data_IF_307353612919
#
_entry.id   IF_307353612919
#
_cell.length_a   1.000
_cell.length_b   1.000
_cell.length_c   1.000
_cell.angle_alpha   90.00
_cell.angle_beta   90.00
_cell.angle_gamma   90.00
#
_symmetry.space_group_name_H-M   'P 1'
#
loop_
_entity.id
_entity.type
_entity.pdbx_description
1 polymer ?
#
# COMPACT_ATOMS: atom_id res chain seq x y z
N UNK A 1 5.95 -16.73 3.76
CA UNK A 1 5.76 -15.52 3.08
C UNK A 1 5.08 -14.59 3.86
N UNK A 2 5.41 -14.23 4.80
CA UNK A 2 4.49 -13.19 5.06
C UNK A 2 4.77 -11.85 4.39
N UNK A 3 4.47 -11.15 3.62
CA UNK A 3 4.22 -9.60 2.70
C UNK A 3 4.19 -8.70 4.05
N UNK A 4 5.09 -8.08 4.46
CA UNK A 4 5.30 -7.02 5.11
C UNK A 4 4.55 -5.74 4.58
N UNK A 5 3.43 -5.91 4.71
CA UNK A 5 2.65 -4.34 4.36
C UNK A 5 3.10 -3.16 5.18
N UNK A 6 4.20 -2.49 4.18
CA UNK A 6 4.54 -1.52 5.11
C UNK A 6 3.64 -0.74 6.07
N UNK A 7 4.29 0.40 6.70
CA UNK A 7 3.64 1.14 8.10
C UNK A 7 2.51 1.74 7.38
N UNK A 8 1.12 1.49 8.16
CA UNK A 8 0.28 1.98 7.65
C UNK A 8 -0.20 3.16 8.08
N UNK A 9 0.03 5.01 7.81
CA UNK A 9 0.44 5.29 8.51
C UNK A 9 -0.88 6.16 9.07
N UNK A 10 -1.31 6.24 10.44
CA UNK A 10 -2.14 6.71 10.83
C UNK A 10 -2.83 8.18 10.64
N UNK A 11 -4.23 8.58 10.21
CA UNK A 11 -3.76 10.52 9.67
C UNK A 11 -3.47 10.61 8.34
N UNK A 12 -2.80 10.05 7.53
CA UNK A 12 -2.56 10.45 6.52
C UNK A 12 -3.89 11.03 5.29
N UNK A 13 -4.01 12.01 4.81
CA UNK A 13 -5.34 12.65 3.60
C UNK A 13 -5.59 10.96 2.66
N UNK A 14 -4.61 10.14 2.49
CA UNK A 14 -4.99 8.84 1.32
C UNK A 14 -3.78 7.87 1.77
N UNK A 15 -4.35 6.26 1.54
CA UNK A 15 -3.22 5.83 1.96
C UNK A 15 -2.10 5.18 1.32
N UNK A 16 -0.89 4.88 2.19
CA UNK A 16 0.05 4.80 2.07
C UNK A 16 1.05 3.79 2.39
N UNK A 17 1.85 3.22 1.45
CA UNK A 17 2.68 2.10 1.77
C UNK A 17 3.83 2.09 1.08
N UNK A 18 5.38 1.94 1.89
CA UNK A 18 6.41 1.78 1.74
C UNK A 18 7.20 0.61 1.49
N UNK A 19 7.60 0.57 0.57
CA UNK A 19 8.53 -0.51 0.35
C UNK A 19 10.14 -0.56 0.00
N UNK A 20 10.65 -1.18 0.24
CA UNK A 20 12.27 -1.68 0.22
C UNK A 20 12.55 -1.45 -1.17
N UNK A 21 13.94 -0.40 -1.84
CA UNK A 21 14.69 -0.53 -3.22
C UNK A 21 15.06 -1.99 -3.36
N UNK A 22 14.63 -2.56 -2.43
CA UNK A 22 15.08 -4.11 -3.03
C UNK A 22 13.76 -4.84 -3.13
N UNK A 23 12.38 -4.47 -3.64
CA UNK A 23 11.09 -4.80 -3.66
C UNK A 23 11.29 -5.41 -5.69
N UNK A 24 10.80 -6.65 -5.65
CA UNK A 24 10.63 -6.91 -7.21
C UNK A 24 9.28 -6.13 -8.02
N UNK A 25 9.98 -6.51 -9.24
CA UNK A 25 9.11 -5.60 -9.80
C UNK A 25 7.23 -6.09 -9.53
N UNK A 26 7.29 -7.36 -9.58
CA UNK A 26 6.07 -8.18 -8.72
C UNK A 26 5.67 -7.58 -7.76
N UNK A 27 6.13 -6.96 -6.84
CA UNK A 27 5.55 -6.67 -5.13
C UNK A 27 5.56 -5.23 -6.19
N UNK A 28 6.13 -4.30 -6.32
CA UNK A 28 6.12 -2.96 -7.07
C UNK A 28 3.69 -3.04 -7.26
N UNK A 29 3.78 -4.18 -8.52
CA UNK A 29 2.35 -3.79 -9.25
C UNK A 29 1.47 -4.71 -8.04
N UNK A 30 1.73 -5.30 -7.05
CA UNK A 30 0.65 -6.03 -5.68
C UNK A 30 -0.03 -4.49 -4.90
N UNK A 31 1.44 -4.31 -4.42
CA UNK A 31 1.03 -2.79 -3.44
C UNK A 31 0.73 -1.57 -4.12
N UNK A 32 0.85 -1.46 -5.48
CA UNK A 32 0.05 -0.24 -6.05
C UNK A 32 -1.32 -0.77 -6.34
N UNK A 33 -1.61 -1.95 -6.78
CA UNK A 33 -3.29 -2.45 -6.80
C UNK A 33 -4.17 -2.62 -5.05
N UNK A 34 -3.18 -2.75 -4.01
CA UNK A 34 -3.96 -2.88 -3.22
C UNK A 34 -3.89 -0.93 -2.40
N UNK A 35 -2.81 -0.27 -2.48
CA UNK A 35 -2.76 1.47 -2.21
C UNK A 35 -4.00 1.53 -2.87
N UNK A 36 -4.58 1.26 -4.56
CA UNK A 36 -5.72 1.93 -5.36
C UNK A 36 -7.13 1.64 -4.33
N UNK A 37 -7.01 0.05 -4.15
CA UNK A 37 -8.47 -0.61 -3.67
C UNK A 37 -8.78 -0.03 -2.30
N UNK A 38 -7.30 0.30 -1.38
CA UNK A 38 -7.72 1.47 0.26
C UNK A 38 -8.15 2.53 0.01
N UNK A 39 -7.44 3.32 -1.54
CA UNK A 39 -7.89 4.53 -1.64
C UNK A 39 -9.51 5.06 -2.36
N UNK A 40 -10.08 3.56 -2.48
CA UNK A 40 -11.58 3.69 -2.98
C UNK A 40 -12.47 3.29 -2.06
N UNK A 41 -11.60 2.79 -1.23
CA UNK A 41 -12.26 2.08 0.40
C UNK A 41 -12.41 3.19 1.30
N UNK A 42 -11.37 4.34 1.41
CA UNK A 42 -10.91 5.33 2.24
C UNK A 42 -12.31 6.53 2.07
N UNK A 43 -12.44 6.24 0.47
CA UNK A 43 -13.55 7.23 0.67
C UNK A 43 -15.02 7.01 0.44
N UNK A 44 -15.25 5.97 1.19
CA UNK A 44 -16.60 5.22 1.73
C UNK A 44 -17.08 5.89 2.81
N UNK A 45 -16.02 6.18 3.98
CA UNK A 45 -16.20 6.93 4.97
C UNK A 45 -16.64 8.03 5.31
#
# INVERSE_FOLDING_TARGET
DGITVGPILLGAAKPVHILTPTATVRRLVNMAALASVDAAFQRQG
#
